data_IF_319352605032
#
_entry.id   IF_319352605032
#
_cell.length_a   1.000
_cell.length_b   1.000
_cell.length_c   1.000
_cell.angle_alpha   90.00
_cell.angle_beta   90.00
_cell.angle_gamma   90.00
#
_symmetry.space_group_name_H-M   'P 1'
#
loop_
_entity.id
_entity.type
_entity.pdbx_description
1 polymer ?
#
# COMPACT_ATOMS: atom_id res chain seq x y z
N UNK A 1 -20.73 -2.01 -6.89
CA UNK A 1 -20.68 -3.02 -7.80
C UNK A 1 -19.45 -3.57 -6.82
N UNK A 2 -19.33 -4.94 -6.34
CA UNK A 2 -18.02 -5.11 -5.31
C UNK A 2 -16.75 -6.12 -6.57
N UNK A 3 -16.17 -4.97 -6.36
CA UNK A 3 -14.54 -5.48 -7.13
C UNK A 3 -13.70 -5.74 -5.88
N UNK A 4 -12.74 -7.03 -6.33
CA UNK A 4 -11.62 -7.57 -5.26
C UNK A 4 -10.41 -6.61 -5.22
N UNK A 5 -10.58 -5.74 -5.70
CA UNK A 5 -9.25 -4.41 -5.70
C UNK A 5 -10.07 -3.57 -5.26
N UNK A 6 -10.92 -3.41 -4.20
CA UNK A 6 -11.21 -2.06 -3.48
C UNK A 6 -10.58 -2.11 -2.19
N UNK A 7 -10.48 -3.13 -1.39
CA UNK A 7 -9.46 -2.61 -0.06
C UNK A 7 -8.23 -2.16 0.35
N UNK A 8 -8.79 -1.07 0.96
CA UNK A 8 -7.12 -0.08 1.10
C UNK A 8 -7.10 -0.14 2.84
N UNK A 9 -5.27 -0.65 2.90
CA UNK A 9 -4.92 -0.04 4.40
C UNK A 9 -4.78 1.07 4.68
N UNK A 10 -5.36 1.50 5.48
CA UNK A 10 -4.77 2.48 6.06
C UNK A 10 -3.91 2.72 7.46
N UNK A 11 -2.64 3.28 7.68
CA UNK A 11 -1.80 3.08 8.34
C UNK A 11 -1.36 4.24 8.93
N UNK A 12 -1.46 4.40 10.43
CA UNK A 12 -0.92 5.86 10.74
C UNK A 12 0.78 5.56 11.30
N UNK A 13 1.23 5.98 10.88
CA UNK A 13 2.66 5.55 11.72
C UNK A 13 3.53 6.97 12.66
N UNK A 14 4.45 6.12 13.52
CA UNK A 14 4.62 7.26 14.63
C UNK A 14 5.73 7.76 14.14
N UNK A 15 5.74 8.92 15.21
CA UNK A 15 7.21 9.46 15.02
C UNK A 15 7.96 9.10 15.25
N UNK A 16 9.30 9.39 14.61
CA UNK A 16 10.43 8.65 14.63
C UNK A 16 11.23 7.41 13.83
N UNK A 17 9.74 6.99 12.98
CA UNK A 17 10.18 6.18 12.15
C UNK A 17 10.88 6.75 10.45
N UNK A 18 10.89 6.04 9.97
CA UNK A 18 12.80 6.72 8.98
C UNK A 18 11.39 6.07 8.05
N UNK A 19 10.50 7.30 7.07
CA UNK A 19 10.02 6.78 6.13
C UNK A 19 10.56 7.11 4.79
N UNK A 20 10.64 6.05 3.85
CA UNK A 20 11.09 6.05 2.64
C UNK A 20 9.90 6.69 1.71
N UNK A 21 9.86 7.52 1.08
CA UNK A 21 8.24 7.66 0.31
C UNK A 21 8.91 7.19 -1.53
N UNK A 22 7.89 6.28 -2.60
CA UNK A 22 8.34 6.25 -3.55
C UNK A 22 8.29 7.23 -4.62
N UNK A 23 9.35 7.39 -5.44
CA UNK A 23 9.14 8.51 -6.28
C UNK A 23 8.16 8.70 -7.23
N UNK A 24 7.68 10.15 -7.25
CA UNK A 24 6.53 10.37 -8.20
C UNK A 24 5.20 9.94 -7.15
N UNK A 25 5.37 9.53 -5.88
CA UNK A 25 4.32 9.26 -4.98
C UNK A 25 4.38 10.00 -4.00
N UNK A 26 5.27 11.51 -3.54
CA UNK A 26 5.84 11.68 -2.38
C UNK A 26 4.99 12.53 -1.70
N UNK A 27 3.60 12.94 -1.73
CA UNK A 27 2.57 13.80 -1.97
C UNK A 27 1.18 12.64 -2.04
N UNK A 28 1.61 11.36 -1.43
CA UNK A 28 0.27 10.04 -1.71
C UNK A 28 -0.52 10.32 0.01
N UNK A 29 0.54 10.60 0.93
CA UNK A 29 -0.13 10.30 2.20
C UNK A 29 -0.72 11.69 2.98
N UNK A 30 -1.16 11.54 3.75
CA UNK A 30 -1.83 13.37 4.66
C UNK A 30 -1.30 12.80 5.85
N UNK A 31 -0.24 13.86 6.19
CA UNK A 31 0.41 13.76 7.48
C UNK A 31 1.30 12.27 7.36
N UNK A 32 0.94 11.61 8.58
CA UNK A 32 1.39 10.41 9.09
C UNK A 32 0.71 9.39 8.92
N UNK A 33 -0.23 9.71 7.44
CA UNK A 33 -1.21 8.21 7.15
C UNK A 33 -1.01 8.11 5.93
N UNK A 34 -1.04 6.84 5.92
CA UNK A 34 0.06 6.51 4.41
C UNK A 34 -1.80 5.51 4.03
N UNK A 35 -1.94 5.14 3.09
CA UNK A 35 -2.87 3.94 2.36
C UNK A 35 -2.39 3.16 1.44
N UNK A 36 -2.17 2.01 1.73
CA UNK A 36 -1.81 1.14 0.24
C UNK A 36 -2.93 0.05 0.63
N UNK A 37 -2.97 -0.52 -0.76
CA UNK A 37 -3.98 -1.37 -1.48
C UNK A 37 -3.66 -2.66 -0.56
N UNK A 38 -5.01 -3.16 -0.02
CA UNK A 38 -4.55 -4.75 0.63
C UNK A 38 -4.25 -5.74 -0.19
N UNK A 39 -3.93 -5.36 -1.24
CA UNK A 39 -4.42 -6.54 -2.07
C UNK A 39 -2.97 -6.91 -2.86
N UNK A 40 -1.96 -8.23 -2.42
CA UNK A 40 -0.78 -8.69 -2.58
C UNK A 40 -0.18 -8.54 -4.52
N UNK A 41 0.55 -7.73 -4.39
CA UNK A 41 1.24 -8.04 -6.22
C UNK A 41 1.73 -9.12 -6.36
N UNK A 42 1.43 -10.13 -5.95
CA UNK A 42 1.72 -11.60 -6.08
C UNK A 42 0.84 -12.36 -6.88
N UNK A 43 -0.39 -12.56 -6.16
CA UNK A 43 -1.29 -13.45 -6.67
C UNK A 43 -2.57 -13.39 -6.17
N UNK A 44 -2.80 -11.75 -5.26
CA UNK A 44 -3.94 -11.03 -5.17
C UNK A 44 -4.51 -11.60 -3.77
N UNK A 45 -4.11 -11.96 -3.33
CA UNK A 45 -4.69 -12.54 -1.43
C UNK A 45 -4.75 -10.81 -0.89
N UNK A 46 -5.60 -10.87 -0.08
CA UNK A 46 -5.23 -9.93 0.83
C UNK A 46 -4.24 -9.93 1.94
N UNK A 47 -3.08 -9.18 1.91
CA UNK A 47 -2.22 -8.74 2.51
C UNK A 47 -2.41 -8.18 4.28
N UNK A 48 -2.96 -8.77 5.00
CA UNK A 48 -3.59 -8.53 6.13
C UNK A 48 -2.68 -8.38 7.69
N UNK A 49 -2.04 -8.88 7.60
CA UNK A 49 -1.04 -9.13 8.77
C UNK A 49 0.00 -8.30 8.91
N UNK A 50 -0.55 -7.11 9.90
CA UNK A 50 0.73 -6.26 9.95
C UNK A 50 1.41 -6.15 11.17
N UNK A 51 2.44 -5.85 10.98
CA UNK A 51 3.96 -6.14 12.27
C UNK A 51 4.00 -4.53 12.29
N UNK A 52 3.92 -3.97 13.45
CA UNK A 52 3.91 -2.73 13.69
C UNK A 52 5.31 -2.01 14.09
N UNK A 53 6.34 -2.87 14.60
CA UNK A 53 8.07 -2.73 15.20
C UNK A 53 8.76 -2.59 14.09
N UNK A 54 8.64 -3.31 13.00
CA UNK A 54 9.11 -3.61 11.64
C UNK A 54 8.34 -3.02 10.37
N UNK A 55 7.31 -2.47 11.00
CA UNK A 55 6.74 -2.35 9.85
C UNK A 55 6.56 -3.07 8.60
N UNK A 56 6.06 -4.25 8.75
CA UNK A 56 5.93 -5.38 7.78
C UNK A 56 4.52 -5.62 7.82
N UNK A 57 3.70 -5.74 6.37
CA UNK A 57 2.53 -5.87 6.14
C UNK A 57 2.93 -7.79 5.48
N UNK A 58 2.37 -8.67 5.63
CA UNK A 58 2.73 -9.83 5.60
C UNK A 58 1.21 -10.52 4.89
N UNK A 59 1.32 -10.92 3.96
CA UNK A 59 0.53 -11.92 3.11
C UNK A 59 0.22 -13.33 3.52
N UNK A 60 -0.58 -13.53 4.31
CA UNK A 60 -0.94 -15.25 4.54
C UNK A 60 -0.51 -16.07 3.50
N UNK A 61 -1.07 -15.62 2.05
CA UNK A 61 -1.27 -16.79 1.35
C UNK A 61 0.09 -17.67 0.43
N UNK A 62 1.36 -16.82 0.61
CA UNK A 62 2.97 -17.20 0.00
C UNK A 62 4.02 -16.61 0.87
N UNK A 63 3.66 -16.02 1.90
CA UNK A 63 4.40 -15.17 2.75
C UNK A 63 5.28 -14.20 2.46
N UNK A 64 4.75 -13.36 1.38
CA UNK A 64 5.50 -12.24 0.80
C UNK A 64 4.96 -10.88 1.73
N UNK A 65 6.02 -10.56 2.08
CA UNK A 65 6.15 -9.03 3.13
C UNK A 65 6.59 -8.45 2.61
N UNK A 66 5.62 -6.93 2.93
CA UNK A 66 5.98 -5.44 2.52
C UNK A 66 6.16 -4.31 3.38
N UNK A 67 7.72 -3.59 3.27
CA UNK A 67 7.66 -3.09 4.16
C UNK A 67 7.03 -2.04 3.64
N UNK A 68 6.03 -1.21 4.77
CA UNK A 68 5.06 -0.27 4.16
C UNK A 68 5.67 1.13 5.05
N UNK A 69 7.06 1.34 5.69
CA UNK A 69 7.94 2.38 5.54
C UNK A 69 8.90 2.69 4.58
N UNK A 70 8.97 1.68 3.30
CA UNK A 70 9.95 1.96 2.44
C UNK A 70 8.67 1.28 1.33
N UNK A 71 7.84 2.16 1.30
CA UNK A 71 6.69 2.65 0.43
C UNK A 71 6.23 1.50 0.13
N UNK A 72 5.77 0.40 0.87
CA UNK A 72 5.23 -1.20 0.83
C UNK A 72 6.01 -1.44 -0.13
N UNK A 73 7.08 -1.67 -0.68
CA UNK A 73 8.26 -2.59 -1.26
C UNK A 73 8.56 -3.76 -0.51
N UNK A 74 8.19 -4.96 -1.44
CA UNK A 74 8.92 -6.50 -1.28
C UNK A 74 9.90 -6.68 -0.51
N UNK A 75 10.28 -7.17 0.57
CA UNK A 75 11.13 -7.48 1.24
C UNK A 75 11.57 -8.95 1.46
N UNK A 76 10.49 -9.56 1.33
CA UNK A 76 10.81 -11.20 1.63
C UNK A 76 9.37 -12.27 0.76
N UNK A 77 9.88 -13.14 -0.22
CA UNK A 77 8.36 -13.86 -0.83
C UNK A 77 8.58 -13.79 -2.18
N UNK A 78 7.20 -14.31 -2.66
CA UNK A 78 6.97 -14.56 -4.34
C UNK A 78 6.86 -12.76 -5.01
N UNK A 79 6.24 -12.06 -4.22
CA UNK A 79 5.97 -10.62 -4.64
C UNK A 79 7.18 -9.73 -5.13
N UNK A 80 7.16 -9.30 -6.58
CA UNK A 80 8.44 -8.52 -7.09
C UNK A 80 7.68 -6.98 -6.99
N UNK A 81 6.73 -6.55 -6.74
CA UNK A 81 6.08 -4.78 -6.90
C UNK A 81 5.88 -4.32 -5.84
N UNK A 82 5.91 -3.34 -5.13
CA UNK A 82 5.03 -2.82 -4.26
C UNK A 82 3.81 -2.28 -4.62
N UNK A 83 3.48 -2.64 -3.42
CA UNK A 83 1.87 -2.04 -2.73
C UNK A 83 1.72 -0.84 -3.64
N UNK A 84 0.71 -0.29 -4.42
CA UNK A 84 0.30 1.06 -5.06
C UNK A 84 -0.24 1.22 -3.64
N UNK A 85 0.13 2.93 -3.48
CA UNK A 85 -0.21 3.94 -2.47
C UNK A 85 -1.17 4.54 -3.08
N UNK A 86 -2.44 5.11 -1.97
CA UNK A 86 -3.53 5.63 -2.57
C UNK A 86 -3.10 6.86 -2.26
N UNK A 87 -3.38 7.49 -3.05
CA UNK A 87 -3.69 9.24 -2.61
C UNK A 87 -4.53 9.94 -1.92
N UNK A 88 -4.30 10.29 -0.56
CA UNK A 88 -5.49 10.65 0.35
C UNK A 88 -5.06 12.11 0.97
N UNK A 89 -6.16 12.89 1.71
CA UNK A 89 -6.51 14.23 2.34
C UNK A 89 -7.58 14.10 2.81
N UNK A 90 -7.63 15.00 3.43
CA UNK A 90 -8.55 15.08 4.64
C UNK A 90 -9.62 16.67 3.75
N UNK A 91 -10.90 16.59 3.57
CA UNK A 91 -11.65 17.34 2.92
C UNK A 91 -12.16 18.58 4.50
N UNK A 92 -13.10 19.52 3.78
CA UNK A 92 -13.59 20.73 4.84
C UNK A 92 -14.32 20.26 6.20
N UNK A 93 -14.77 18.75 5.93
CA UNK A 93 -15.80 18.54 7.21
C UNK A 93 -14.90 17.73 8.19
N UNK A 94 -13.89 17.26 7.62
CA UNK A 94 -12.44 16.81 7.99
C UNK A 94 -12.62 15.14 8.00
N UNK A 95 -13.07 14.54 6.82
CA UNK A 95 -13.17 13.55 6.27
C UNK A 95 -12.23 12.67 5.46
N UNK A 96 -11.82 11.85 5.62
CA UNK A 96 -10.60 11.13 4.80
C UNK A 96 -11.02 10.98 3.37
N UNK A 97 -10.72 11.40 2.05
CA UNK A 97 -10.62 11.29 0.99
C UNK A 97 -9.70 11.08 -0.13
N UNK A 98 -9.98 10.16 -0.83
CA UNK A 98 -8.89 9.92 -2.13
C UNK A 98 -8.61 11.10 -2.92
N UNK A 99 -8.04 11.63 -3.76
CA UNK A 99 -7.35 12.35 -4.18
C UNK A 99 -7.65 12.29 -5.67
N UNK A 100 -7.15 10.50 -5.95
CA UNK A 100 -7.48 10.26 -7.28
C UNK A 100 -7.77 8.30 -6.88
N UNK A 101 -7.45 8.06 -8.18
CA UNK A 101 -7.55 6.54 -8.62
C UNK A 101 -5.65 6.35 -8.08
N UNK A 102 -5.36 5.10 -7.85
CA UNK A 102 -4.05 4.47 -8.12
C UNK A 102 -3.64 5.37 -9.02
N UNK A 103 -2.07 5.07 -9.41
CA UNK A 103 -1.64 5.22 -10.48
C UNK A 103 -0.61 4.20 -10.69
N UNK A 104 -0.88 2.72 -10.27
CA UNK A 104 -0.27 1.93 -10.50
C UNK A 104 -1.55 0.94 -10.58
N UNK A 105 -1.34 -0.29 -11.42
CA UNK A 105 -2.20 -1.72 -10.89
C UNK A 105 -2.32 -2.42 -9.82
N UNK A 106 -3.72 -2.14 -9.44
CA UNK A 106 -3.63 -3.33 -8.14
C UNK A 106 -3.94 -4.51 -8.19
N UNK A 107 -2.91 -5.18 -7.61
CA UNK A 107 -3.00 -6.93 -7.22
C UNK A 107 -1.94 -7.55 -8.21
N UNK A 108 -2.72 -9.06 -9.02
CA UNK A 108 -1.53 -9.38 -9.90
C UNK A 108 -0.65 -8.29 -10.67
N UNK A 109 0.24 -9.19 -11.47
CA UNK A 109 1.15 -8.66 -12.80
C UNK A 109 -0.15 -9.22 -13.70
N UNK A 110 -0.23 -8.90 -14.78
CA UNK A 110 -0.58 -9.11 -16.00
C UNK A 110 0.01 -8.55 -17.09
N UNK A 111 0.17 -8.84 -18.73
CA UNK A 111 0.80 -8.67 -20.03
C UNK A 111 0.81 -7.07 -20.13
N UNK A 112 0.10 -6.75 -20.28
CA UNK A 112 -0.06 -5.20 -20.92
C UNK A 112 0.51 -4.32 -19.43
N UNK A 113 0.31 -4.96 -18.29
CA UNK A 113 0.98 -3.52 -17.36
C UNK A 113 2.43 -2.93 -17.64
N UNK A 114 1.70 -1.68 -17.55
CA UNK A 114 3.14 -0.67 -17.81
C UNK A 114 3.88 -0.64 -16.21
N UNK A 115 5.20 -0.54 -15.70
CA UNK A 115 5.76 -1.13 -15.05
C UNK A 115 6.78 0.80 -14.44
#
# INVERSE_FOLDING_TARGET
TKRVDNPVLLLKFRPGQQIVKRAGQEDFNYGDLYAFSKICTHLGCPASLYEQQTGLLLCPCHQSQFDVFHYGKPRFGPATRALPQLPITVDEDGYLIARSDFIEAVGPAFWERKS
#
